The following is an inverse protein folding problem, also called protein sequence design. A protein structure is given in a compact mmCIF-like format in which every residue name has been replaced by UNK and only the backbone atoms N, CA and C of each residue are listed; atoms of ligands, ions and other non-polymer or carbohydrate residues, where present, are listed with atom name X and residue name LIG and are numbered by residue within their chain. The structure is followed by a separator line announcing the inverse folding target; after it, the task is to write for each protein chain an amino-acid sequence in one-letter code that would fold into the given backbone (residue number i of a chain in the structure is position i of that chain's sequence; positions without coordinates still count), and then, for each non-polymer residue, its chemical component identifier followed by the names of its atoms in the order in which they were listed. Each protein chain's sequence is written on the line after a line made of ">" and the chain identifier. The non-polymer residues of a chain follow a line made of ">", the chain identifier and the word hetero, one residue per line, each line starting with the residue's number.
data_IF_776168675886
#
_entry.id   IF_776168675886
#
_cell.length_a   1.000
_cell.length_b   1.000
_cell.length_c   1.000
_cell.angle_alpha   90.00
_cell.angle_beta   90.00
_cell.angle_gamma   90.00
#
_symmetry.space_group_name_H-M   'P 1'
#
loop_
_entity.id
_entity.type
_entity.pdbx_description
1 polymer ?
#
# COMPACT_ATOMS: atom_id res chain seq x y z
N UNK A 1 -0.79 -7.45 -14.27
CA UNK A 1 -0.42 -7.89 -13.04
C UNK A 1 -1.51 -7.09 -12.45
N UNK A 2 -2.25 -7.54 -10.95
CA UNK A 2 -3.15 -7.01 -9.81
C UNK A 2 -2.13 -6.82 -8.92
N UNK A 3 -2.86 -5.43 -8.32
CA UNK A 3 -1.90 -5.09 -7.51
C UNK A 3 -3.05 -4.96 -6.11
N UNK A 4 -2.81 -5.13 -4.71
CA UNK A 4 -3.32 -4.51 -3.48
C UNK A 4 -2.19 -3.73 -2.97
N UNK A 5 -2.87 -2.54 -1.88
CA UNK A 5 -1.98 -1.70 -1.00
C UNK A 5 -2.68 -1.45 0.05
N UNK A 6 -1.67 -1.70 0.69
CA UNK A 6 -2.37 -1.86 2.26
C UNK A 6 -1.19 -0.54 2.81
N UNK A 7 -2.39 0.26 3.46
CA UNK A 7 -1.57 1.53 4.79
C UNK A 7 -1.57 0.74 5.68
N UNK A 8 -0.15 1.07 5.89
CA UNK A 8 0.38 0.58 7.54
C UNK A 8 0.43 2.20 8.33
N UNK A 9 -0.32 2.34 9.45
CA UNK A 9 -0.62 3.25 9.80
C UNK A 9 -0.07 2.66 11.67
N UNK A 10 1.36 2.61 12.12
CA UNK A 10 1.63 2.67 12.96
C UNK A 10 1.77 0.69 13.61
N UNK A 11 1.29 0.24 14.70
CA UNK A 11 1.79 -1.23 15.20
C UNK A 11 0.68 -2.11 15.71
N UNK A 12 -0.76 -1.09 15.55
CA UNK A 12 -2.24 -1.88 15.46
C UNK A 12 -2.53 -2.78 14.40
N UNK A 13 -3.23 -4.00 14.04
CA UNK A 13 -3.24 -5.01 12.95
C UNK A 13 -4.54 -4.09 13.13
N UNK A 14 -5.68 -3.25 13.34
CA UNK A 14 -7.29 -2.98 13.07
C UNK A 14 -6.98 -1.64 12.46
N UNK A 15 -5.96 -1.12 12.75
CA UNK A 15 -5.40 0.42 11.79
C UNK A 15 -4.97 -0.12 10.50
N UNK A 16 -5.11 -1.07 9.97
CA UNK A 16 -4.37 -1.86 8.32
C UNK A 16 -5.81 -1.60 7.59
N UNK A 17 -5.21 -0.80 6.80
CA UNK A 17 -6.67 -0.55 5.61
C UNK A 17 -5.93 -1.15 4.53
N UNK A 18 -7.16 -2.04 3.08
CA UNK A 18 -6.40 -2.74 2.23
C UNK A 18 -7.64 -2.00 1.35
N UNK A 19 -6.58 -1.29 0.23
CA UNK A 19 -7.52 -0.24 -0.92
C UNK A 19 -6.98 -1.14 -2.34
N UNK A 20 -8.39 -1.12 -2.65
CA UNK A 20 -8.14 -2.22 -4.31
C UNK A 20 -7.49 -1.24 -5.37
N UNK A 21 -7.82 0.04 -5.01
CA UNK A 21 -7.33 0.93 -6.43
C UNK A 21 -6.17 1.91 -6.48
N UNK A 22 -5.45 2.06 -7.55
CA UNK A 22 -3.92 3.02 -7.15
C UNK A 22 -4.66 4.44 -7.10
N UNK A 23 -5.59 4.95 -7.07
CA UNK A 23 -5.81 5.89 -6.78
C UNK A 23 -6.48 6.70 -5.18
N UNK A 24 -7.13 5.37 -4.85
CA UNK A 24 -7.18 5.51 -3.38
C UNK A 24 -5.91 5.37 -2.54
N UNK A 25 -4.94 4.54 -3.08
CA UNK A 25 -3.73 4.58 -2.32
C UNK A 25 -3.06 5.36 -2.51
N UNK A 26 -2.79 6.11 -3.58
CA UNK A 26 -2.20 7.58 -3.29
C UNK A 26 -3.09 8.82 -2.50
N UNK A 27 -4.54 8.91 -2.78
CA UNK A 27 -5.32 9.99 -1.60
C UNK A 27 -4.94 9.36 -0.29
N UNK A 28 -4.82 8.03 0.10
CA UNK A 28 -4.70 8.03 1.60
C UNK A 28 -3.36 7.96 1.92
N UNK A 29 -2.19 7.74 1.21
CA UNK A 29 -0.87 8.36 1.08
C UNK A 29 -0.81 10.05 1.48
N UNK A 30 -1.63 10.40 0.82
CA UNK A 30 -1.73 11.92 1.02
C UNK A 30 -2.29 12.45 2.57
N UNK A 31 -3.45 11.65 2.95
CA UNK A 31 -4.27 11.91 4.17
C UNK A 31 -3.23 11.67 5.52
N UNK A 32 -2.17 10.41 4.73
CA UNK A 32 -1.63 10.06 6.03
C UNK A 32 -0.36 9.83 5.67
N UNK A 33 0.25 11.44 6.02
CA UNK A 33 1.47 11.73 5.52
C UNK A 33 3.03 10.92 6.33
N UNK A 34 2.44 10.65 7.52
CA UNK A 34 3.46 10.24 8.32
C UNK A 34 3.79 8.28 8.15
N UNK A 35 2.64 7.64 7.82
CA UNK A 35 2.60 6.76 6.61
C UNK A 35 2.64 6.13 5.67
N UNK A 36 2.98 4.47 5.58
CA UNK A 36 3.36 4.13 4.38
C UNK A 36 1.90 3.18 3.69
N UNK A 37 1.80 3.34 2.15
CA UNK A 37 0.57 2.76 1.70
C UNK A 37 2.22 1.42 1.09
N UNK A 38 1.89 0.50 1.37
CA UNK A 38 2.94 -0.74 0.40
C UNK A 38 2.01 -1.29 -0.43
N UNK A 39 2.59 -2.07 -1.69
CA UNK A 39 2.72 -2.05 -2.75
C UNK A 39 2.55 -3.47 -2.45
N UNK A 40 1.40 -4.69 -2.64
CA UNK A 40 1.53 -5.91 -3.13
C UNK A 40 1.03 -6.00 -4.25
N UNK A 41 2.48 -7.04 -5.09
CA UNK A 41 1.70 -7.92 -6.25
C UNK A 41 0.61 -9.32 -5.93
N UNK A 42 -0.18 -9.75 -7.26
CA UNK A 42 -1.00 -11.05 -6.66
C UNK A 42 -0.63 -11.34 -7.74
N UNK A 43 -0.04 -12.66 -7.51
CA UNK A 43 0.24 -13.93 -8.21
C UNK A 43 -0.56 -14.60 -8.35
N UNK A 44 -1.14 -15.70 -9.16
CA UNK A 44 -1.51 -17.14 -8.97
C UNK A 44 -1.58 -18.21 -8.20
N UNK A 45 -0.38 -18.69 -7.95
CA UNK A 45 -0.11 -19.23 -7.46
C UNK A 45 0.36 -19.34 -6.24
N UNK A 46 0.96 -18.17 -5.41
CA UNK A 46 1.86 -17.42 -4.26
C UNK A 46 0.71 -16.83 -3.76
N UNK A 47 -0.44 -15.85 -3.56
CA UNK A 47 -1.14 -15.08 -3.04
C UNK A 47 -0.28 -13.57 -3.74
N UNK A 48 0.09 -13.28 -2.06
CA UNK A 48 0.36 -11.53 -2.35
C UNK A 48 1.43 -11.71 -2.02
N UNK A 49 2.71 -10.97 -2.64
CA UNK A 49 3.69 -10.62 -2.62
C UNK A 49 4.38 -9.32 -2.31
N UNK A 50 5.19 -8.87 -1.30
CA UNK A 50 5.65 -7.55 -1.38
C UNK A 50 6.36 -7.11 -2.68
N UNK A 51 6.01 -6.07 -3.19
CA UNK A 51 6.70 -5.29 -3.98
C UNK A 51 8.28 -4.42 -3.98
N UNK A 52 8.18 -3.87 -2.08
CA UNK A 52 8.87 -2.78 -1.84
C UNK A 52 8.70 -2.08 -2.27
N UNK A 53 7.88 -1.21 -3.35
CA UNK A 53 7.35 -0.10 -3.66
C UNK A 53 6.47 0.65 -2.84
N UNK A 54 6.28 1.88 -2.53
CA UNK A 54 5.29 2.53 -1.79
C UNK A 54 4.57 3.64 -1.87
N UNK A 55 3.64 4.24 -1.75
CA UNK A 55 3.34 5.51 -1.64
C UNK A 55 3.86 6.30 -0.51
N UNK A 56 4.11 7.36 -0.20
CA UNK A 56 3.99 8.50 0.93
C UNK A 56 4.02 9.79 0.61
N UNK A 57 2.68 10.12 1.18
CA UNK A 57 2.50 11.27 0.52
C UNK A 57 2.57 11.59 -0.47
N UNK A 58 1.88 10.83 -1.05
CA UNK A 58 1.00 11.52 -2.61
C UNK A 58 2.29 11.21 -3.55
N UNK A 59 3.40 10.66 -3.43
CA UNK A 59 4.82 10.48 -3.90
C UNK A 59 4.98 8.75 -4.35
N UNK A 60 5.63 8.10 -5.49
CA UNK A 60 5.41 7.04 -5.19
C UNK A 60 7.42 6.65 -5.66
N UNK A 61 7.49 6.17 -3.87
CA UNK A 61 8.88 5.92 -3.87
C UNK A 61 9.07 4.15 -4.35
N UNK A 62 10.17 3.81 -5.23
CA UNK A 62 11.10 2.62 -5.83
C UNK A 62 12.13 2.39 -4.96
N UNK A 63 12.50 1.26 -4.55
CA UNK A 63 13.11 0.36 -3.23
C UNK A 63 13.85 -0.68 -3.65
#
# INVERSE_FOLDING_TARGET
>A
MEFVYVLLCGSEWEDIIILLSKEDAINESINNPSARVEIFSKNSKVGYTPTYNYYKNGEFIQT
#
